data_IF_036136033168
#
_entry.id   IF_036136033168
#
_cell.length_a   1.000
_cell.length_b   1.000
_cell.length_c   1.000
_cell.angle_alpha   90.00
_cell.angle_beta   90.00
_cell.angle_gamma   90.00
#
_symmetry.space_group_name_H-M   'P 1'
#
loop_
_entity.id
_entity.type
_entity.pdbx_description
1 polymer ?
#
# COMPACT_ATOMS: atom_id res chain seq x y z
N UNK A 1 -6.87 -83.12 47.60
CA UNK A 1 -8.13 -83.20 47.27
C UNK A 1 -8.59 -81.79 46.31
N UNK A 2 -8.09 -81.54 44.76
CA UNK A 2 -8.56 -82.22 43.64
C UNK A 2 -8.12 -81.00 42.86
N UNK A 3 -7.43 -81.75 41.57
CA UNK A 3 -6.90 -81.14 40.60
C UNK A 3 -8.10 -81.07 39.64
N UNK A 4 -7.82 -79.64 39.01
CA UNK A 4 -8.42 -79.56 37.91
C UNK A 4 -7.59 -78.57 36.97
N UNK A 5 -7.48 -79.09 35.93
CA UNK A 5 -5.99 -78.59 34.67
C UNK A 5 -7.38 -76.98 34.16
N UNK A 6 -6.95 -76.34 33.12
CA UNK A 6 -7.69 -75.84 32.21
C UNK A 6 -6.47 -74.91 31.56
N UNK A 7 -6.93 -75.45 30.45
CA UNK A 7 -6.26 -75.03 29.09
C UNK A 7 -5.59 -73.43 28.59
N UNK A 8 -5.03 -73.31 28.27
CA UNK A 8 -4.08 -72.56 27.40
C UNK A 8 -5.00 -72.32 26.14
N UNK A 9 -5.37 -71.38 25.49
CA UNK A 9 -6.21 -70.67 24.69
C UNK A 9 -5.03 -69.80 23.69
N UNK A 10 -4.48 -69.87 23.17
CA UNK A 10 -3.63 -68.75 22.51
C UNK A 10 -4.52 -68.41 21.05
N UNK A 11 -4.78 -67.00 21.56
CA UNK A 11 -5.38 -65.99 20.38
C UNK A 11 -4.75 -65.29 20.05
N UNK A 12 -4.01 -65.63 18.32
CA UNK A 12 -3.31 -64.90 17.65
C UNK A 12 -4.27 -63.75 17.28
N UNK A 13 -4.04 -62.76 17.86
CA UNK A 13 -4.54 -61.05 16.94
C UNK A 13 -3.57 -60.60 16.02
N UNK A 14 -4.06 -60.61 14.85
CA UNK A 14 -3.30 -59.92 13.70
C UNK A 14 -3.18 -58.42 13.92
N UNK A 15 -2.19 -57.78 14.09
CA UNK A 15 -2.40 -56.47 14.05
C UNK A 15 -2.30 -56.22 12.57
N UNK A 16 -3.45 -55.79 12.24
CA UNK A 16 -2.99 -54.96 11.01
C UNK A 16 -3.34 -53.32 11.26
N UNK A 17 -2.02 -52.60 10.59
CA UNK A 17 -1.52 -51.84 10.56
C UNK A 17 -1.76 -51.17 9.78
N UNK A 18 -2.81 -50.45 9.85
CA UNK A 18 -3.52 -48.91 8.82
C UNK A 18 -2.33 -48.26 8.93
N UNK A 19 -1.68 -48.30 7.86
CA UNK A 19 -0.56 -46.87 7.72
C UNK A 19 -1.93 -45.60 7.17
N UNK A 20 -2.52 -44.76 7.77
CA UNK A 20 -3.23 -43.55 7.46
C UNK A 20 -1.90 -42.88 7.13
N UNK A 21 -1.82 -42.89 5.62
CA UNK A 21 -1.45 -41.51 4.81
C UNK A 21 -2.03 -40.62 5.31
N UNK A 22 -1.72 -39.24 5.81
CA UNK A 22 -2.02 -38.14 6.36
C UNK A 22 -1.13 -36.94 5.12
N UNK A 23 -2.31 -37.23 3.79
CA UNK A 23 -1.58 -36.21 3.00
C UNK A 23 -2.19 -35.19 3.45
N UNK A 24 -0.92 -34.71 3.79
CA UNK A 24 -1.46 -33.28 4.15
C UNK A 24 -1.14 -32.40 2.94
N UNK A 25 -2.66 -31.89 3.15
CA UNK A 25 -3.01 -30.64 2.44
C UNK A 25 -2.33 -29.41 2.85
N UNK A 26 -0.88 -29.12 2.61
CA UNK A 26 -0.15 -27.92 3.20
C UNK A 26 -0.86 -27.33 1.87
N UNK A 27 -1.63 -26.25 2.57
CA UNK A 27 -2.29 -25.09 2.18
C UNK A 27 -1.56 -24.01 2.35
N UNK A 28 -0.73 -23.76 1.03
CA UNK A 28 -0.16 -22.88 0.67
C UNK A 28 -0.95 -21.59 1.23
N UNK A 29 -0.62 -21.22 2.07
CA UNK A 29 -1.36 -19.66 2.53
C UNK A 29 -0.38 -18.43 1.75
N UNK A 30 -1.24 -18.54 0.63
CA UNK A 30 -1.05 -17.40 -0.05
C UNK A 30 -1.51 -15.94 1.15
N UNK A 31 -0.42 -15.66 1.83
CA UNK A 31 0.17 -14.71 1.67
C UNK A 31 -0.74 -13.56 0.62
N UNK A 32 -1.76 -12.71 1.44
CA UNK A 32 -2.53 -11.85 0.92
C UNK A 32 -1.34 -10.60 1.48
N UNK A 33 -0.74 -10.66 0.42
CA UNK A 33 0.61 -9.32 -0.14
C UNK A 33 -0.49 -8.30 -0.53
N UNK A 34 -0.48 -7.22 -0.18
CA UNK A 34 -1.09 -6.15 -0.45
C UNK A 34 -0.49 -6.21 -2.49
N UNK A 35 -1.73 -5.92 -3.26
CA UNK A 35 -1.33 -5.48 -5.11
C UNK A 35 -0.73 -5.11 -5.51
N UNK A 36 0.55 -5.53 -5.63
CA UNK A 36 1.61 -4.68 -6.51
C UNK A 36 1.72 -3.40 -7.39
N UNK A 37 0.28 -3.61 -7.53
CA UNK A 37 -0.21 -2.99 -8.61
C UNK A 37 -1.46 -2.53 -8.76
N UNK A 38 -1.81 -1.33 -8.81
CA UNK A 38 -3.76 -1.39 -8.78
C UNK A 38 -4.15 0.14 -9.11
N UNK A 39 -5.59 0.47 -9.07
CA UNK A 39 -5.62 1.94 -9.02
C UNK A 39 -5.61 2.79 -7.64
N UNK A 40 -5.38 3.73 -8.24
CA UNK A 40 -4.56 4.91 -7.00
C UNK A 40 -5.93 5.63 -6.77
N UNK A 41 -6.30 5.94 -5.57
CA UNK A 41 -7.22 6.71 -5.27
C UNK A 41 -6.88 7.30 -3.91
N UNK A 42 -6.73 8.82 -3.91
CA UNK A 42 -6.01 9.23 -2.54
C UNK A 42 -6.87 10.39 -2.33
N UNK A 43 -7.11 10.56 -1.08
CA UNK A 43 -7.83 12.35 -1.45
C UNK A 43 -6.84 13.10 0.08
N UNK A 44 -6.80 14.24 -0.21
CA UNK A 44 -6.19 15.21 0.70
C UNK A 44 -7.04 16.48 0.78
N UNK A 45 -6.35 17.10 1.87
CA UNK A 45 -6.89 18.29 2.25
C UNK A 45 -5.64 19.29 2.48
N UNK A 46 -5.57 20.28 1.79
CA UNK A 46 -4.74 21.33 1.46
C UNK A 46 -4.75 23.01 2.39
N UNK A 47 -5.34 22.34 3.83
CA UNK A 47 -5.57 24.17 4.31
C UNK A 47 -4.30 24.71 4.63
N UNK A 48 -3.28 23.63 5.21
CA UNK A 48 -1.26 24.17 5.62
C UNK A 48 -0.77 24.24 4.21
N UNK A 49 -1.69 24.64 3.32
CA UNK A 49 -0.82 24.88 1.67
C UNK A 49 -1.35 26.07 1.12
N UNK A 50 -0.31 27.27 1.36
CA UNK A 50 -0.30 28.34 0.66
C UNK A 50 0.48 29.38 -0.77
N UNK A 51 1.41 27.60 -1.33
CA UNK A 51 1.91 27.92 -2.08
C UNK A 51 3.75 28.30 -1.83
N UNK A 52 4.15 27.96 -0.43
CA UNK A 52 5.26 28.56 0.04
C UNK A 52 5.71 26.58 0.13
N UNK A 53 7.52 27.06 -0.45
CA UNK A 53 8.02 25.71 -0.14
C UNK A 53 8.39 25.23 1.27
N UNK A 54 8.11 23.93 1.22
CA UNK A 54 8.34 23.15 2.63
C UNK A 54 6.86 23.11 3.42
N UNK A 55 5.68 23.85 2.82
CA UNK A 55 4.07 23.59 3.32
C UNK A 55 3.50 22.22 2.57
N UNK A 56 2.98 21.80 3.44
CA UNK A 56 2.34 20.67 3.08
C UNK A 56 0.61 20.46 2.77
N UNK A 57 0.27 19.16 2.43
CA UNK A 57 -1.35 18.55 2.18
C UNK A 57 -1.11 17.50 3.56
N UNK A 58 -2.21 17.36 3.87
CA UNK A 58 -2.67 15.95 4.87
C UNK A 58 -3.51 15.27 3.96
N UNK A 59 -3.38 13.79 3.95
CA UNK A 59 -4.05 12.76 3.32
C UNK A 59 -5.09 12.41 4.01
N UNK A 60 -6.42 12.53 3.47
CA UNK A 60 -7.35 11.82 4.14
C UNK A 60 -8.41 10.96 4.39
N UNK A 61 -7.88 10.16 3.00
CA UNK A 61 -8.10 8.96 2.31
C UNK A 61 -7.18 8.26 1.71
N UNK A 62 -7.45 7.00 1.63
CA UNK A 62 -6.08 6.23 0.43
C UNK A 62 -7.07 4.51 0.60
N UNK A 63 -7.21 4.55 -1.33
CA UNK A 63 -7.19 2.81 -1.31
C UNK A 63 -6.19 1.70 -1.37
N UNK A 64 -5.12 2.69 -0.63
CA UNK A 64 -3.45 2.07 -1.05
C UNK A 64 -3.08 1.37 0.80
N UNK A 65 -2.92 0.56 0.97
CA UNK A 65 -2.79 0.66 2.52
C UNK A 65 -1.05 1.10 3.11
N UNK A 66 -0.55 1.35 2.30
CA UNK A 66 0.80 2.23 2.34
C UNK A 66 0.87 3.87 2.52
N UNK A 67 -0.45 4.19 1.76
CA UNK A 67 -0.83 5.44 1.70
C UNK A 67 -1.69 5.80 2.84
N UNK A 68 -1.60 6.07 3.82
CA UNK A 68 -2.75 6.63 5.27
C UNK A 68 -3.30 8.10 5.87
N UNK A 69 -4.17 8.06 5.96
CA UNK A 69 -4.86 8.99 6.51
C UNK A 69 -3.63 9.41 7.54
N UNK A 70 -3.46 10.91 7.29
CA UNK A 70 -2.98 11.91 8.46
C UNK A 70 -1.25 11.98 7.56
N UNK A 71 -0.95 11.10 6.48
CA UNK A 71 0.33 11.41 6.14
C UNK A 71 0.57 12.50 5.35
N UNK A 72 1.74 13.30 5.19
CA UNK A 72 1.78 14.56 4.64
C UNK A 72 2.38 14.26 3.55
N UNK A 73 1.73 15.22 2.41
CA UNK A 73 2.73 15.40 1.10
C UNK A 73 3.39 17.01 0.94
N UNK A 74 4.42 17.07 1.24
CA UNK A 74 5.67 17.77 1.53
C UNK A 74 5.64 18.51 -0.13
N UNK A 75 5.62 20.09 -0.08
CA UNK A 75 6.10 20.52 -1.50
C UNK A 75 7.78 21.12 -1.44
N UNK A 76 8.27 20.87 -2.10
CA UNK A 76 9.68 21.21 -1.92
C UNK A 76 10.23 22.86 -2.46
N UNK A 77 9.14 23.60 -3.78
CA UNK A 77 8.85 24.74 -4.41
C UNK A 77 8.01 25.54 -4.15
N UNK A 78 7.95 26.84 -4.28
CA UNK A 78 6.86 27.37 -4.28
C UNK A 78 6.45 27.71 -5.52
N UNK A 79 4.86 27.75 -5.57
CA UNK A 79 4.41 28.08 -6.59
C UNK A 79 4.60 29.46 -7.17
N UNK A 80 4.26 29.38 -8.76
CA UNK A 80 4.56 30.28 -9.64
C UNK A 80 3.12 30.94 -10.13
N UNK A 81 2.79 32.02 -9.01
CA UNK A 81 1.96 32.87 -9.12
C UNK A 81 1.70 34.41 -10.25
N UNK A 82 3.60 34.30 -11.23
CA UNK A 82 3.38 35.26 -11.98
C UNK A 82 3.47 35.08 -13.27
N UNK A 83 3.35 33.77 -13.41
CA UNK A 83 2.94 32.81 -15.18
C UNK A 83 1.15 33.06 -15.00
N UNK A 84 1.52 32.92 -16.39
CA UNK A 84 -0.75 32.96 -16.84
C UNK A 84 -0.37 31.92 -17.74
N UNK A 85 -1.57 30.24 -17.10
CA UNK A 85 -1.60 30.58 -15.68
C UNK A 85 -0.98 30.60 -14.90
N UNK A 86 -1.50 30.61 -13.56
CA UNK A 86 -0.36 30.27 -12.51
C UNK A 86 -0.17 29.02 -12.49
N UNK A 87 0.99 28.61 -11.51
CA UNK A 87 1.37 27.22 -12.03
C UNK A 87 1.95 26.48 -10.63
N UNK A 88 1.90 25.56 -10.40
CA UNK A 88 2.33 24.53 -9.29
C UNK A 88 3.66 23.38 -10.14
N UNK A 89 4.67 23.86 -10.44
CA UNK A 89 5.83 23.03 -10.81
C UNK A 89 6.88 22.59 -9.96
N UNK A 90 6.56 21.64 -9.31
CA UNK A 90 7.63 21.10 -8.01
C UNK A 90 7.72 19.52 -7.37
N UNK A 91 8.96 19.08 -6.97
CA UNK A 91 8.96 17.85 -6.40
C UNK A 91 8.03 17.94 -5.12
N UNK A 92 7.68 16.69 -4.51
CA UNK A 92 6.65 16.53 -4.21
C UNK A 92 7.32 15.30 -2.57
N UNK A 93 7.08 15.00 -1.54
CA UNK A 93 7.46 14.16 -1.03
C UNK A 93 6.74 14.18 0.08
N UNK A 94 5.68 12.44 0.04
CA UNK A 94 4.58 11.70 0.77
C UNK A 94 5.42 11.27 2.05
N UNK A 95 5.41 11.77 3.03
CA UNK A 95 5.84 11.30 4.16
C UNK A 95 5.06 10.36 4.90
N UNK A 96 5.67 9.00 5.54
CA UNK A 96 5.05 8.42 5.79
C UNK A 96 5.41 8.06 7.39
N UNK A 97 6.31 8.63 7.45
CA UNK A 97 7.03 8.47 8.76
C UNK A 97 8.11 7.21 8.83
N UNK A 98 9.22 6.84 10.11
CA UNK A 98 10.02 5.66 9.90
C UNK A 98 10.97 5.67 9.19
N UNK A 99 11.25 6.71 8.02
CA UNK A 99 11.98 6.23 7.18
C UNK A 99 11.69 6.05 5.69
N UNK A 100 10.06 5.75 5.85
CA UNK A 100 9.65 6.00 4.36
C UNK A 100 8.88 7.16 3.97
N UNK A 101 9.42 7.32 2.64
CA UNK A 101 8.53 8.10 2.06
C UNK A 101 8.55 8.07 0.80
N UNK A 102 7.76 8.74 0.03
CA UNK A 102 7.74 8.37 -1.81
C UNK A 102 7.95 9.54 -2.03
N UNK A 103 9.17 9.77 -3.34
CA UNK A 103 9.83 10.92 -4.10
C UNK A 103 8.82 10.76 -5.65
N UNK A 104 7.86 12.59 -5.21
CA UNK A 104 7.41 12.34 -7.09
C UNK A 104 7.26 13.65 -7.43
N UNK A 105 6.92 14.05 -8.89
CA UNK A 105 6.84 15.55 -9.35
C UNK A 105 4.95 16.03 -9.70
N UNK A 106 4.50 17.34 -9.38
CA UNK A 106 3.62 17.50 -9.55
C UNK A 106 4.07 18.83 -10.57
N UNK A 107 2.77 18.54 -11.31
CA UNK A 107 2.89 19.86 -12.39
C UNK A 107 1.22 20.59 -11.88
N UNK A 108 0.76 21.30 -11.69
CA UNK A 108 -0.31 22.02 -11.40
C UNK A 108 -0.56 23.16 -12.04
N UNK A 109 -1.99 23.12 -12.95
CA UNK A 109 -2.60 24.90 -12.78
C UNK A 109 -3.53 25.55 -12.15
N UNK A 110 -3.21 26.53 -11.31
CA UNK A 110 -3.50 26.35 -10.23
C UNK A 110 -4.81 27.20 -10.61
N UNK A 111 -4.82 27.90 -11.81
CA UNK A 111 -6.23 28.48 -12.24
C UNK A 111 -7.38 27.26 -12.25
N UNK A 112 -7.03 26.32 -12.90
CA UNK A 112 -7.78 25.49 -13.42
C UNK A 112 -8.08 24.33 -12.53
N UNK A 113 -7.40 24.59 -11.07
CA UNK A 113 -6.86 22.91 -9.68
C UNK A 113 -6.49 21.62 -10.28
N UNK A 114 -6.17 21.98 -11.92
CA UNK A 114 -6.06 20.68 -12.51
C UNK A 114 -4.09 20.64 -12.36
N UNK A 115 -4.28 19.04 -12.52
CA UNK A 115 -2.61 18.72 -13.07
C UNK A 115 -2.43 17.34 -13.03
N UNK A 116 -1.48 16.74 -13.01
CA UNK A 116 -0.85 15.62 -12.38
C UNK A 116 0.24 15.28 -11.32
N UNK A 117 0.10 14.33 -10.85
CA UNK A 117 1.49 13.87 -9.77
C UNK A 117 2.27 12.68 -10.55
N UNK A 118 3.41 12.29 -10.27
CA UNK A 118 4.04 11.03 -10.45
C UNK A 118 5.29 10.76 -9.52
N UNK A 119 5.17 9.80 -9.26
CA UNK A 119 5.92 9.57 -8.28
C UNK A 119 7.44 8.14 -8.63
N UNK A 120 8.49 8.18 -8.45
CA UNK A 120 9.25 7.53 -9.12
C UNK A 120 10.21 6.97 -7.75
N UNK A 121 10.04 5.71 -7.16
CA UNK A 121 10.35 5.30 -5.89
C UNK A 121 10.70 6.45 -4.61
N UNK A 122 11.46 5.48 -3.71
CA UNK A 122 11.41 6.71 -2.58
C UNK A 122 12.21 5.62 -1.61
N UNK A 123 12.06 5.70 -0.52
CA UNK A 123 12.52 4.86 0.93
C UNK A 123 11.41 4.61 1.68
N UNK A 124 12.11 3.18 2.67
CA UNK A 124 11.63 2.14 3.54
C UNK A 124 10.29 1.51 2.71
N UNK A 125 8.89 1.67 2.54
CA UNK A 125 7.93 1.15 2.15
C UNK A 125 7.49 1.66 0.64
N UNK A 126 8.30 2.60 0.40
CA UNK A 126 7.87 3.04 -0.75
C UNK A 126 9.39 2.87 -1.72
N UNK A 127 10.34 2.18 -1.64
CA UNK A 127 11.57 2.36 -2.64
C UNK A 127 11.25 1.49 -3.95
N UNK A 128 10.05 1.02 -4.00
CA UNK A 128 10.03 0.84 -5.75
C UNK A 128 8.88 1.19 -5.99
N UNK A 129 8.04 2.21 -5.44
CA UNK A 129 6.81 2.59 -5.87
C UNK A 129 7.14 3.30 -7.02
N UNK A 130 5.81 3.25 -7.91
CA UNK A 130 5.91 4.47 -8.94
C UNK A 130 4.07 4.45 -8.86
N UNK A 131 4.31 5.44 -9.33
CA UNK A 131 2.34 6.22 -9.31
C UNK A 131 2.31 7.61 -10.26
N UNK A 132 0.88 7.49 -11.19
CA UNK A 132 0.61 8.57 -11.58
C UNK A 132 -1.10 8.79 -11.14
N UNK A 133 -0.98 10.02 -11.12
CA UNK A 133 -2.29 10.67 -11.17
C UNK A 133 -2.87 11.64 -11.68
N UNK A 134 -4.09 12.03 -11.81
CA UNK A 134 -4.87 12.97 -11.85
C UNK A 134 -4.91 13.69 -10.78
N UNK A 135 -4.57 15.01 -10.95
CA UNK A 135 -4.99 15.83 -9.61
C UNK A 135 -6.28 17.13 -9.94
N UNK A 136 -6.66 16.78 -9.23
CA UNK A 136 -8.56 17.67 -8.76
C UNK A 136 -8.58 17.86 -7.75
N UNK A 137 -10.08 19.07 -7.79
CA UNK A 137 -10.47 19.21 -6.66
C UNK A 137 -11.87 19.28 -6.49
N UNK A 138 -12.62 18.87 -5.92
CA UNK A 138 -14.10 18.99 -5.71
C UNK A 138 -14.84 20.17 -5.29
N UNK A 139 -16.29 19.85 -5.20
CA UNK A 139 -16.98 21.29 -4.61
C UNK A 139 -16.95 21.56 -3.29
N UNK A 140 -15.96 20.78 -2.40
CA UNK A 140 -15.84 21.20 -1.09
C UNK A 140 -14.48 21.37 -0.78
N UNK A 141 -13.59 21.95 -1.62
CA UNK A 141 -12.49 21.74 -1.34
C UNK A 141 -11.36 20.93 -0.89
N UNK A 142 -11.94 19.80 -1.19
CA UNK A 142 -11.32 18.21 -1.19
C UNK A 142 -10.14 17.74 -1.94
N UNK A 143 -8.87 17.67 -2.45
CA UNK A 143 -8.28 17.43 -3.58
C UNK A 143 -7.63 15.90 -4.03
N UNK A 144 -8.37 14.99 -5.34
CA UNK A 144 -7.83 13.71 -5.28
C UNK A 144 -6.98 13.52 -6.07
N UNK A 145 -6.16 12.72 -6.06
CA UNK A 145 -5.75 11.33 -6.75
C UNK A 145 -5.84 10.71 -7.30
N UNK A 146 -6.45 10.58 -8.67
CA UNK A 146 -6.93 9.56 -9.11
C UNK A 146 -6.14 8.97 -10.64
N UNK A 147 -5.72 7.78 -10.39
CA UNK A 147 -4.85 6.98 -11.26
C UNK A 147 -4.49 5.63 -10.89
N UNK A 148 -3.41 5.29 -11.24
CA UNK A 148 -2.69 3.76 -10.66
C UNK A 148 -1.34 3.88 -10.12
N UNK A 149 -1.07 2.63 -9.53
CA UNK A 149 0.51 2.53 -9.24
C UNK A 149 1.20 0.99 -9.18
N UNK A 150 2.35 1.68 -8.91
CA UNK A 150 3.02 -0.41 -9.18
C UNK A 150 3.84 -0.57 -8.28
N UNK A 151 4.44 -1.62 -7.49
CA UNK A 151 6.21 -1.37 -7.26
C UNK A 151 6.47 -2.52 -8.09
N UNK A 152 7.87 -2.34 -8.45
CA UNK A 152 8.93 -2.45 -9.28
C UNK A 152 8.95 -3.88 -8.01
N UNK A 153 9.24 -5.35 -9.24
CA UNK A 153 9.69 -5.99 -8.52
C UNK A 153 11.03 -5.96 -8.17
N UNK A 154 11.63 -6.30 -7.73
CA UNK A 154 13.14 -6.37 -7.24
C UNK A 154 14.22 -7.63 -8.29
N UNK A 155 14.58 -7.10 -9.36
CA UNK A 155 14.99 -8.22 -10.41
C UNK A 155 16.12 -8.69 -8.90
#
# INVERSE_FOLDING_TARGET
MSVRKAFAATVASAAVVLLALLVGSAAALAGSGSPRTGALHVTKECSQYQGQAGQFCTITSSNIPWIRAGMRVVYTDPANFGTTPPMLDTDVVLSAGHGSAAYGHVILNIAAAQGTVMFDGGTGAFASFHGSANVTVDAHGVWHWDGTYSFSSDA
#
